data_IF_324479916222
#
_entry.id   IF_324479916222
#
_cell.length_a   1.000
_cell.length_b   1.000
_cell.length_c   1.000
_cell.angle_alpha   90.00
_cell.angle_beta   90.00
_cell.angle_gamma   90.00
#
_symmetry.space_group_name_H-M   'P 1'
#
loop_
_entity.id
_entity.type
_entity.pdbx_description
1 polymer ?
#
# COMPACT_ATOMS: atom_id res chain seq x y z
N UNK A 1 7.40 -13.74 -16.27
CA UNK A 1 9.03 -14.84 -15.10
C UNK A 1 8.51 -14.18 -13.85
N UNK A 2 7.84 -15.03 -12.47
CA UNK A 2 7.68 -14.55 -11.63
C UNK A 2 8.87 -14.12 -10.59
N UNK A 3 8.79 -12.62 -10.15
CA UNK A 3 10.22 -12.09 -9.57
C UNK A 3 10.21 -13.46 -8.19
N UNK A 4 11.12 -13.78 -7.58
CA UNK A 4 11.32 -14.48 -6.50
C UNK A 4 11.98 -13.29 -5.13
N UNK A 5 11.65 -13.67 -4.01
CA UNK A 5 11.90 -12.75 -2.81
C UNK A 5 13.10 -12.92 -2.57
N UNK A 6 14.19 -13.53 -3.42
CA UNK A 6 15.91 -13.39 -3.15
C UNK A 6 16.15 -12.06 -4.29
N UNK A 7 15.34 -11.87 -5.27
CA UNK A 7 15.70 -11.13 -6.07
C UNK A 7 15.37 -9.65 -5.18
N UNK A 8 14.29 -9.88 -4.44
CA UNK A 8 13.97 -8.29 -3.94
C UNK A 8 14.99 -7.70 -3.19
N UNK A 9 15.49 -8.84 -2.02
CA UNK A 9 16.36 -8.80 -1.54
C UNK A 9 17.85 -8.33 -2.34
N UNK A 10 18.25 -8.63 -3.23
CA UNK A 10 19.33 -8.03 -4.13
C UNK A 10 19.39 -7.06 -4.57
N UNK A 11 17.87 -6.12 -4.87
CA UNK A 11 17.49 -4.86 -5.12
C UNK A 11 17.16 -3.73 -3.62
N UNK A 12 17.51 -4.28 -2.70
CA UNK A 12 17.37 -3.34 -1.44
C UNK A 12 18.91 -3.36 -0.98
N UNK A 13 19.71 -4.50 -1.13
CA UNK A 13 20.89 -4.83 -0.76
C UNK A 13 22.03 -3.93 -1.97
N UNK A 14 21.83 -3.25 -3.10
CA UNK A 14 21.90 -2.40 -4.50
C UNK A 14 21.60 -1.19 -4.00
N UNK A 15 20.82 -0.81 -3.35
CA UNK A 15 20.13 0.56 -3.61
C UNK A 15 21.27 1.53 -3.27
N UNK A 16 21.60 2.51 -4.18
CA UNK A 16 22.72 3.40 -3.89
C UNK A 16 21.99 4.43 -3.33
N UNK A 17 22.81 4.77 -2.21
CA UNK A 17 22.55 5.87 -1.31
C UNK A 17 22.18 7.52 -2.04
N UNK A 18 21.48 8.02 -1.94
CA UNK A 18 20.69 9.44 -2.31
C UNK A 18 20.82 9.21 -3.80
N UNK A 19 20.29 8.13 -4.39
CA UNK A 19 19.68 7.91 -5.67
C UNK A 19 17.94 7.58 -5.64
N UNK A 20 17.15 7.38 -6.26
CA UNK A 20 16.25 7.05 -6.18
C UNK A 20 16.26 5.76 -6.44
N UNK A 21 14.77 4.75 -6.16
CA UNK A 21 15.21 3.34 -6.03
C UNK A 21 14.73 2.65 -7.53
N UNK A 22 15.64 1.74 -7.75
CA UNK A 22 15.61 0.60 -8.88
C UNK A 22 13.86 1.08 -9.58
N UNK A 23 13.62 0.85 -11.06
CA UNK A 23 12.61 1.10 -11.59
C UNK A 23 11.44 -0.67 -11.05
N UNK A 24 11.94 -1.27 -11.01
CA UNK A 24 11.33 -2.59 -10.73
C UNK A 24 10.15 -1.99 -9.23
N UNK A 25 10.94 -1.28 -8.25
CA UNK A 25 10.01 -1.24 -6.91
C UNK A 25 8.38 0.24 -7.60
N UNK A 26 8.98 0.27 -8.72
CA UNK A 26 7.91 1.37 -8.75
C UNK A 26 6.56 0.62 -9.70
N UNK A 27 7.17 -0.49 -10.73
CA UNK A 27 6.35 -0.98 -11.70
C UNK A 27 5.71 -2.68 -11.55
N UNK A 28 6.66 -3.09 -10.52
CA UNK A 28 6.43 -4.58 -10.72
C UNK A 28 5.55 -5.16 -9.41
N UNK A 29 4.22 -5.93 -10.12
CA UNK A 29 3.18 -5.92 -9.79
C UNK A 29 3.76 -7.25 -8.18
N UNK A 30 4.39 -7.72 -8.43
CA UNK A 30 5.06 -9.09 -7.01
C UNK A 30 5.49 -7.74 -6.05
N UNK A 31 6.36 -6.53 -6.55
CA UNK A 31 6.63 -5.85 -5.04
C UNK A 31 5.54 -5.25 -4.50
N UNK A 32 4.50 -4.77 -5.47
CA UNK A 32 3.27 -4.01 -5.28
C UNK A 32 2.67 -4.38 -3.84
N UNK A 33 2.19 -5.88 -4.40
CA UNK A 33 1.46 -7.03 -3.83
C UNK A 33 2.18 -7.19 -2.35
N UNK A 34 3.56 -7.04 -2.36
CA UNK A 34 3.98 -7.67 -1.20
C UNK A 34 4.15 -5.72 -0.47
N UNK A 35 4.04 -4.73 -0.86
CA UNK A 35 3.79 -3.49 -0.30
C UNK A 35 2.55 -3.53 0.36
N UNK A 36 1.19 -4.43 -0.48
CA UNK A 36 0.09 -4.39 0.34
C UNK A 36 0.08 -5.33 1.88
N UNK A 37 0.52 -6.59 1.35
CA UNK A 37 0.81 -7.22 2.25
C UNK A 37 1.53 -6.97 3.67
N UNK A 38 2.49 -6.01 3.53
CA UNK A 38 3.90 -5.91 4.27
C UNK A 38 3.44 -4.43 5.47
N UNK A 39 3.57 -3.53 4.08
CA UNK A 39 2.56 -2.06 4.60
C UNK A 39 1.75 -1.59 5.03
N UNK A 40 0.66 -1.47 3.61
CA UNK A 40 -0.41 -1.37 4.13
C UNK A 40 -1.47 -1.78 4.73
N UNK A 41 -1.38 -2.80 4.86
CA UNK A 41 -2.44 -3.81 5.56
C UNK A 41 -1.71 -4.01 7.45
N UNK A 42 -0.82 -3.33 7.54
CA UNK A 42 -0.06 -3.67 8.77
C UNK A 42 -0.26 -2.12 9.38
N UNK A 43 -0.10 -1.30 9.15
CA UNK A 43 -0.17 -0.04 9.26
C UNK A 43 -1.40 0.94 9.45
N UNK A 44 -1.32 2.17 10.44
CA UNK A 44 -2.33 2.83 10.03
C UNK A 44 -2.24 4.10 9.13
N UNK A 45 -3.25 3.46 8.38
CA UNK A 45 -4.01 4.19 7.13
C UNK A 45 -4.93 5.31 7.37
N UNK A 46 -4.67 6.63 7.19
CA UNK A 46 -5.09 8.11 7.20
C UNK A 46 -6.50 8.01 5.94
N UNK A 47 -7.60 7.78 6.09
CA UNK A 47 -8.87 7.62 5.42
C UNK A 47 -9.49 8.41 4.97
N UNK A 48 -9.78 9.34 6.06
CA UNK A 48 -10.74 10.51 5.71
C UNK A 48 -10.98 11.49 7.33
N UNK A 49 -11.70 12.77 7.00
CA UNK A 49 -11.85 13.18 8.46
C UNK A 49 -13.18 13.07 8.62
N UNK A 50 -13.57 13.07 10.08
CA UNK A 50 -14.93 13.23 10.59
C UNK A 50 -15.88 14.04 9.80
N UNK A 51 -15.86 14.83 9.55
CA UNK A 51 -16.67 15.84 8.82
C UNK A 51 -17.52 15.49 7.44
N UNK A 52 -16.84 14.70 7.07
CA UNK A 52 -17.25 14.20 5.61
C UNK A 52 -18.67 12.88 6.30
N UNK A 53 -18.48 12.14 7.27
CA UNK A 53 -20.52 11.99 8.36
C UNK A 53 -21.04 12.42 9.52
N UNK A 54 -21.08 13.80 9.21
CA UNK A 54 -21.21 14.72 10.59
C UNK A 54 -22.87 14.02 11.03
N UNK A 55 -23.34 13.32 10.04
CA UNK A 55 -24.68 12.09 11.03
C UNK A 55 -24.73 11.23 11.48
N UNK A 56 -25.67 10.72 12.50
CA UNK A 56 -25.66 8.74 12.59
C UNK A 56 -26.39 8.02 11.35
N UNK A 57 -25.50 7.46 10.90
CA UNK A 57 -25.68 6.75 9.11
C UNK A 57 -25.26 7.13 8.06
N UNK A 58 -24.37 8.03 8.15
CA UNK A 58 -23.92 8.62 6.76
C UNK A 58 -22.66 7.61 6.96
N UNK A 59 -22.37 7.39 5.63
CA UNK A 59 -21.59 6.18 5.42
C UNK A 59 -20.46 6.59 4.09
N UNK A 60 -19.85 5.70 3.88
CA UNK A 60 -18.93 5.85 2.79
C UNK A 60 -17.85 4.56 2.30
N UNK A 61 -17.43 4.69 1.52
CA UNK A 61 -16.70 2.81 0.80
C UNK A 61 -15.28 3.78 0.39
N UNK A 62 -14.52 2.76 1.44
CA UNK A 62 -12.54 3.26 1.34
C UNK A 62 -12.08 1.99 0.33
N UNK A 63 -11.87 2.18 -0.90
CA UNK A 63 -10.75 1.22 -0.98
C UNK A 63 -9.20 1.12 -0.93
N UNK A 64 -8.54 -0.05 -0.24
CA UNK A 64 -7.21 -0.07 0.00
C UNK A 64 -6.44 -1.27 -0.88
N UNK A 65 -6.24 -1.31 -1.48
CA UNK A 65 -5.44 -2.65 -2.49
C UNK A 65 -6.67 -3.44 -2.71
N UNK A 66 -7.12 -4.29 -2.77
CA UNK A 66 -7.88 -5.43 -3.12
C UNK A 66 -9.33 -5.30 -2.34
N UNK A 67 -9.19 -4.63 -0.77
CA UNK A 67 -10.00 -4.82 -0.11
C UNK A 67 -10.94 -3.66 0.01
N UNK A 68 -12.26 -3.54 0.18
CA UNK A 68 -13.03 -2.60 0.30
C UNK A 68 -13.87 -2.32 1.80
N UNK A 69 -14.06 -1.24 2.38
CA UNK A 69 -14.18 -0.64 4.03
C UNK A 69 -15.46 0.16 3.71
N UNK A 70 -16.30 -0.35 4.80
CA UNK A 70 -17.25 0.47 4.99
C UNK A 70 -16.90 1.17 6.18
N UNK A 71 -17.22 2.55 6.06
CA UNK A 71 -16.50 3.97 7.29
C UNK A 71 -18.39 4.05 7.54
N UNK A 72 -18.70 3.90 8.54
CA UNK A 72 -20.00 4.22 8.93
C UNK A 72 -19.86 5.33 10.67
N UNK A 73 -20.61 6.25 10.82
CA UNK A 73 -20.82 7.04 11.56
C UNK A 73 -21.49 5.97 12.61
#
# INVERSE_FOLDING_TARGET
MSMNKEHIKSLINEQLINHTLDQSFYIDETIFKLDLENFFYKQWVFVDHVSRIPNIGDYFLFNIGNESIIVIR
#
